data_IF_744696988688
#
_entry.id   IF_744696988688
#
_cell.length_a   1.000
_cell.length_b   1.000
_cell.length_c   1.000
_cell.angle_alpha   90.00
_cell.angle_beta   90.00
_cell.angle_gamma   90.00
#
_symmetry.space_group_name_H-M   'P 1'
#
loop_
_entity.id
_entity.type
_entity.pdbx_description
1 polymer ?
#
# COMPACT_ATOMS: atom_id res chain seq x y z
N UNK A 1 21.29 -11.31 -34.87
CA UNK A 1 20.79 -10.76 -33.95
C UNK A 1 19.71 -11.17 -32.83
N UNK A 2 20.04 -11.55 -31.80
CA UNK A 2 19.05 -12.60 -30.71
C UNK A 2 18.74 -10.90 -30.24
N UNK A 3 17.02 -10.73 -30.29
CA UNK A 3 16.11 -10.18 -29.55
C UNK A 3 16.57 -10.40 -28.00
N UNK A 4 17.51 -9.71 -27.16
CA UNK A 4 17.51 -10.17 -25.95
C UNK A 4 16.05 -10.10 -25.57
N UNK A 5 15.56 -10.67 -25.24
CA UNK A 5 13.96 -11.24 -24.17
C UNK A 5 14.38 -10.50 -22.88
N UNK A 6 14.63 -8.87 -22.71
CA UNK A 6 14.45 -8.17 -21.71
C UNK A 6 13.34 -8.49 -21.01
N UNK A 7 13.11 -9.57 -20.02
CA UNK A 7 12.22 -9.88 -19.60
C UNK A 7 11.80 -8.07 -18.50
N UNK A 8 11.17 -7.57 -19.30
CA UNK A 8 10.32 -6.34 -18.82
C UNK A 8 9.56 -6.50 -17.51
N UNK A 9 9.80 -5.73 -16.53
CA UNK A 9 8.68 -6.19 -15.47
C UNK A 9 7.52 -5.55 -15.87
N UNK A 10 6.34 -5.86 -15.14
CA UNK A 10 5.63 -5.76 -14.96
C UNK A 10 5.21 -4.20 -14.41
N UNK A 11 4.05 -3.21 -15.15
CA UNK A 11 3.71 -2.07 -14.91
C UNK A 11 3.58 -1.70 -14.10
N UNK A 12 4.15 -0.56 -13.09
CA UNK A 12 4.24 0.01 -11.68
C UNK A 12 2.84 0.01 -10.77
N UNK A 13 1.67 -0.11 -11.78
CA UNK A 13 0.38 -0.27 -11.54
C UNK A 13 0.26 -1.51 -11.16
N UNK A 14 0.55 -2.23 -11.99
CA UNK A 14 0.52 -3.94 -12.18
C UNK A 14 1.17 -4.45 -10.48
N UNK A 15 2.16 -3.84 -10.34
CA UNK A 15 3.10 -4.39 -9.24
C UNK A 15 2.19 -3.81 -8.04
N UNK A 16 1.80 -2.33 -7.80
CA UNK A 16 0.66 -1.70 -6.68
C UNK A 16 -0.45 -2.56 -6.64
N UNK A 17 -1.16 -2.65 -7.57
CA UNK A 17 -2.25 -3.69 -7.55
C UNK A 17 -1.95 -4.79 -7.06
N UNK A 18 -0.85 -6.00 -6.86
CA UNK A 18 -0.90 -6.79 -6.63
C UNK A 18 0.11 -7.01 -4.86
N UNK A 19 0.54 -5.54 -4.79
CA UNK A 19 1.59 -5.51 -3.17
C UNK A 19 0.40 -5.12 -2.62
N UNK A 20 -0.19 -4.16 -2.83
CA UNK A 20 -1.02 -3.37 -1.84
C UNK A 20 -2.14 -3.76 -1.03
N UNK A 21 -2.93 -4.88 -1.86
CA UNK A 21 -4.11 -5.71 -1.11
C UNK A 21 -2.91 -6.50 -0.35
N UNK A 22 -2.03 -7.31 -0.42
CA UNK A 22 -1.17 -8.27 0.01
C UNK A 22 -0.72 -7.55 1.82
N UNK A 23 -1.10 -6.23 1.84
CA UNK A 23 -0.54 -5.51 3.11
C UNK A 23 -2.17 -5.27 4.02
N UNK A 24 -2.88 -5.06 2.98
CA UNK A 24 -4.41 -4.49 3.62
C UNK A 24 -5.01 -5.39 3.59
N UNK A 25 -5.23 -7.36 3.05
CA UNK A 25 -6.19 -7.58 2.99
C UNK A 25 -5.65 -8.92 3.54
N UNK A 26 -4.49 -9.38 4.17
CA UNK A 26 -3.28 -10.44 4.83
C UNK A 26 -3.89 -10.74 5.84
N UNK A 27 -4.32 -12.12 6.11
CA UNK A 27 -5.38 -12.35 7.06
C UNK A 27 -5.01 -12.57 8.27
N UNK A 28 -3.26 -13.06 8.11
CA UNK A 28 -3.12 -13.00 9.68
C UNK A 28 -1.18 -11.69 10.09
N UNK A 29 -1.03 -11.47 11.35
CA UNK A 29 -0.38 -10.30 11.71
C UNK A 29 1.07 -11.11 10.78
N UNK A 30 1.39 -12.53 10.86
CA UNK A 30 2.66 -12.85 10.34
C UNK A 30 2.75 -12.63 8.61
N UNK A 31 1.46 -12.85 7.68
CA UNK A 31 1.38 -12.31 6.63
C UNK A 31 1.12 -10.58 6.04
N UNK A 32 0.40 -10.31 6.82
CA UNK A 32 0.59 -8.33 7.65
C UNK A 32 2.55 -7.86 6.92
N UNK A 33 2.94 -8.78 8.29
CA UNK A 33 4.25 -8.29 8.78
C UNK A 33 5.02 -8.66 7.28
N UNK A 34 5.23 -10.08 6.52
CA UNK A 34 5.82 -10.26 5.45
C UNK A 34 5.83 -9.46 4.11
N UNK A 35 4.54 -9.13 3.88
CA UNK A 35 3.79 -8.14 2.93
C UNK A 35 4.51 -6.33 3.34
N UNK A 36 4.57 -5.90 4.57
CA UNK A 36 4.79 -4.89 4.32
C UNK A 36 6.35 -4.74 4.55
N UNK A 37 7.12 -5.82 4.47
CA UNK A 37 8.69 -6.20 4.51
C UNK A 37 9.00 -6.36 3.10
N UNK A 38 8.41 -6.68 1.77
CA UNK A 38 8.49 -6.85 0.78
C UNK A 38 7.82 -5.55 -0.50
N UNK A 39 6.84 -4.88 0.11
CA UNK A 39 6.49 -3.93 -0.22
C UNK A 39 7.52 -2.40 0.33
N UNK A 40 7.80 -2.04 1.23
CA UNK A 40 8.38 -0.86 1.67
C UNK A 40 9.63 -1.12 1.92
N UNK A 41 10.71 -0.19 1.80
CA UNK A 41 12.08 -0.33 1.66
C UNK A 41 12.30 -0.14 3.56
N UNK A 42 13.17 -0.98 4.19
CA UNK A 42 13.86 -0.67 5.44
C UNK A 42 14.44 1.01 5.65
N UNK A 43 14.54 1.44 4.53
CA UNK A 43 14.92 2.96 4.57
C UNK A 43 14.16 3.96 4.24
N UNK A 44 12.42 3.70 4.37
CA UNK A 44 10.83 4.42 3.73
C UNK A 44 11.29 5.54 4.23
N UNK A 45 11.15 6.81 3.49
CA UNK A 45 10.81 8.15 4.27
C UNK A 45 9.24 8.56 3.54
N UNK A 46 8.74 8.59 5.05
CA UNK A 46 6.68 8.62 4.86
C UNK A 46 6.49 10.23 5.33
N UNK A 47 5.65 10.86 4.29
CA UNK A 47 5.02 11.87 5.05
C UNK A 47 2.95 11.32 4.88
N UNK A 48 2.78 11.42 6.26
CA UNK A 48 1.01 11.18 6.23
C UNK A 48 0.31 12.62 7.02
N UNK A 49 -0.94 13.15 6.53
CA UNK A 49 -1.44 13.91 6.85
C UNK A 49 -0.46 14.84 7.18
N UNK A 50 0.36 15.42 6.38
CA UNK A 50 1.28 16.46 7.12
C UNK A 50 2.35 16.22 8.18
N UNK A 51 2.50 14.88 8.32
CA UNK A 51 3.64 14.56 9.72
C UNK A 51 4.62 13.70 9.09
N UNK A 52 5.55 14.09 8.81
CA UNK A 52 7.08 13.98 8.08
C UNK A 52 7.64 12.80 9.02
N UNK A 53 8.21 11.68 8.58
CA UNK A 53 9.19 11.31 9.90
C UNK A 53 8.42 9.80 10.16
N UNK A 54 7.58 9.63 8.70
CA UNK A 54 7.20 7.90 8.76
C UNK A 54 7.90 7.30 8.45
N UNK A 55 7.92 6.04 9.19
CA UNK A 55 8.94 4.77 8.45
C UNK A 55 7.85 3.45 8.70
N UNK A 56 9.18 2.47 7.52
CA UNK A 56 8.35 1.66 7.50
C UNK A 56 7.73 0.55 8.93
N UNK A 57 8.05 0.91 9.83
CA UNK A 57 7.19 0.49 11.69
C UNK A 57 6.31 0.76 11.56
N UNK A 58 5.80 2.36 10.92
CA UNK A 58 4.51 3.44 11.36
C UNK A 58 3.33 2.69 10.43
N UNK A 59 3.69 2.46 9.32
CA UNK A 59 2.91 1.43 8.09
C UNK A 59 2.98 -0.02 8.99
N UNK A 60 4.07 -0.85 9.46
CA UNK A 60 3.20 -1.68 9.72
C UNK A 60 2.52 -1.91 10.95
N UNK A 61 2.40 -1.20 11.92
CA UNK A 61 2.07 -0.33 13.10
C UNK A 61 -0.02 -0.43 12.66
N UNK A 62 0.49 0.58 11.84
CA UNK A 62 -0.74 0.70 10.92
C UNK A 62 -1.89 0.27 9.78
N UNK A 63 -0.97 -0.91 9.31
CA UNK A 63 -1.51 -2.43 8.80
C UNK A 63 -1.95 -3.02 9.47
N UNK A 64 -1.12 -3.64 10.77
CA UNK A 64 -1.82 -4.40 11.62
C UNK A 64 -3.21 -4.31 12.90
N UNK A 65 -3.09 -2.75 13.09
CA UNK A 65 -4.45 -2.05 13.39
C UNK A 65 -5.71 -2.19 12.68
N UNK A 66 -5.32 -2.00 11.51
CA UNK A 66 -6.48 -2.38 10.38
C UNK A 66 -7.00 -3.48 10.41
N UNK A 67 -6.08 -5.11 10.28
CA UNK A 67 -5.48 -6.04 10.06
C UNK A 67 -6.42 -6.16 11.94
N UNK A 68 -6.41 -6.18 12.67
CA UNK A 68 -7.21 -6.22 14.15
C UNK A 68 -8.61 -5.80 14.13
N UNK A 69 -8.68 -4.96 13.38
CA UNK A 69 -10.14 -4.19 13.20
C UNK A 69 -11.49 -4.82 12.19
N UNK A 70 -10.55 -6.10 11.27
CA UNK A 70 -11.69 -5.88 10.26
C UNK A 70 -13.05 -7.24 10.65
N UNK A 71 -13.46 -7.18 9.74
CA UNK A 71 -14.71 -7.81 9.40
C UNK A 71 -15.02 -8.39 7.93
N UNK A 72 -16.24 -9.24 7.36
CA UNK A 72 -16.31 -9.88 6.06
C UNK A 72 -16.33 -8.53 5.57
N UNK A 73 -15.99 -8.63 4.01
CA UNK A 73 -16.03 -7.74 3.18
C UNK A 73 -14.47 -6.85 2.94
N UNK A 74 -13.78 -7.16 3.94
CA UNK A 74 -12.35 -6.65 3.78
C UNK A 74 -11.88 -6.30 2.10
N UNK A 75 -11.29 -5.39 2.01
CA UNK A 75 -10.75 -4.99 0.49
C UNK A 75 -10.12 -4.07 0.24
N UNK A 76 -9.00 -3.63 -0.66
CA UNK A 76 -8.67 -2.28 -1.44
C UNK A 76 -9.59 -2.18 -2.79
N UNK A 77 -9.95 -1.40 -2.49
CA UNK A 77 -10.86 -0.46 -3.96
C UNK A 77 -9.90 0.70 -4.07
N UNK A 78 -9.53 0.37 -5.75
CA UNK A 78 -8.81 1.26 -6.39
C UNK A 78 -9.62 2.25 -6.88
N UNK A 79 -9.90 3.54 -6.90
CA UNK A 79 -10.43 4.62 -7.37
C UNK A 79 -9.85 5.22 -8.92
N UNK A 80 -8.35 5.25 -8.57
CA UNK A 80 -7.84 5.94 -9.21
C UNK A 80 -6.05 5.56 -9.07
N UNK A 81 -5.27 5.33 -10.23
CA UNK A 81 -4.03 4.98 -10.31
C UNK A 81 -3.31 5.68 -11.52
N UNK A 82 -2.29 6.25 -11.51
CA UNK A 82 -1.31 7.01 -12.80
C UNK A 82 -0.33 6.56 -12.08
N UNK A 83 1.42 5.96 -13.30
CA UNK A 83 2.03 5.87 -13.32
C UNK A 83 3.18 6.81 -13.97
N UNK A 84 4.21 7.01 -13.67
CA UNK A 84 5.06 7.40 -14.26
C UNK A 84 6.43 6.69 -14.00
N UNK A 85 6.83 5.64 -14.99
CA UNK A 85 8.25 4.97 -15.05
C UNK A 85 9.05 5.80 -15.18
N UNK A 86 10.49 5.70 -14.73
CA UNK A 86 11.51 6.46 -15.68
C UNK A 86 11.86 5.96 -16.63
N UNK A 87 12.04 5.24 -17.23
CA UNK A 87 12.15 4.09 -18.25
C UNK A 87 11.72 2.69 -18.51
N UNK A 88 11.75 2.47 -19.70
CA UNK A 88 10.56 1.60 -20.21
C UNK A 88 10.80 -0.06 -19.26
N UNK A 89 12.06 0.08 -18.49
CA UNK A 89 12.44 -1.67 -17.56
C UNK A 89 10.90 -1.99 -16.46
N UNK A 90 10.41 -0.64 -16.21
CA UNK A 90 9.64 -0.44 -14.75
C UNK A 90 10.21 -1.01 -13.54
N UNK A 91 11.41 -0.59 -13.16
CA UNK A 91 12.05 -1.22 -12.56
C UNK A 91 11.85 0.14 -11.12
N UNK A 92 11.72 1.40 -11.76
CA UNK A 92 11.12 2.53 -10.73
C UNK A 92 10.76 3.53 -11.66
N UNK A 93 10.08 4.17 -10.55
CA UNK A 93 9.00 5.64 -11.23
C UNK A 93 8.27 5.88 -9.83
N UNK A 94 7.26 6.82 -10.57
CA UNK A 94 6.07 7.65 -9.30
C UNK A 94 4.87 7.34 -9.79
N UNK A 95 4.08 7.06 -8.65
CA UNK A 95 2.84 6.35 -8.91
C UNK A 95 1.64 7.23 -8.04
N UNK A 96 1.12 7.69 -8.34
CA UNK A 96 -0.19 8.59 -7.70
C UNK A 96 -1.24 7.99 -7.60
N UNK A 97 -2.15 7.43 -6.57
CA UNK A 97 -3.08 6.84 -6.42
C UNK A 97 -4.15 7.50 -5.57
N UNK A 98 -5.64 7.03 -5.49
CA UNK A 98 -6.65 7.31 -4.41
C UNK A 98 -7.44 5.75 -4.67
N UNK A 99 -7.36 5.13 -3.21
CA UNK A 99 -7.85 3.82 -3.01
C UNK A 99 -8.89 3.91 -1.49
N UNK A 100 -9.81 3.15 -1.23
CA UNK A 100 -10.47 2.77 -0.05
C UNK A 100 -10.00 1.92 0.42
N UNK A 101 -9.70 1.62 2.23
CA UNK A 101 -9.55 -0.09 2.53
C UNK A 101 -11.11 -0.07 3.34
N UNK A 102 -11.71 -0.95 2.80
CA UNK A 102 -13.45 -0.87 3.38
C UNK A 102 -13.14 -2.49 4.30
N UNK A 103 -14.35 -2.83 4.89
CA UNK A 103 -14.59 -4.01 5.88
C UNK A 103 -13.87 -4.09 7.37
N UNK A 104 -13.81 -2.96 7.51
CA UNK A 104 -13.31 -2.27 9.10
C UNK A 104 -14.00 -1.92 9.94
N UNK A 105 -14.30 -2.63 11.35
CA UNK A 105 -15.23 -1.98 12.63
C UNK A 105 -14.09 -1.47 13.58
N UNK A 106 -14.99 -0.56 14.12
CA UNK A 106 -13.85 -0.50 15.88
C UNK A 106 -15.44 0.16 16.57
N UNK A 107 -15.04 -0.52 17.79
CA UNK A 107 -16.05 0.09 19.02
C UNK A 107 -15.41 1.58 18.92
N UNK A 108 -16.24 2.31 19.44
CA UNK A 108 -15.89 3.72 19.87
C UNK A 108 -16.49 3.94 21.25
N UNK A 109 -15.26 5.32 21.98
CA UNK A 109 -16.12 5.73 23.13
C UNK A 109 -17.13 5.77 23.63
N UNK A 110 -17.50 4.57 24.57
CA UNK A 110 -19.23 4.83 25.02
C UNK A 110 -20.14 4.15 24.24
N UNK A 111 -19.84 3.55 22.94
CA UNK A 111 -20.33 2.72 22.09
C UNK A 111 -20.20 1.31 22.42
N UNK A 112 -22.03 0.76 23.02
CA UNK A 112 -21.89 -0.71 22.99
C UNK A 112 -21.45 -1.67 21.92
N UNK A 113 -21.78 -0.96 20.58
CA UNK A 113 -22.29 -1.59 19.12
C UNK A 113 -20.64 -1.15 18.17
N UNK A 114 -20.30 -1.97 17.46
CA UNK A 114 -19.02 -1.76 16.43
C UNK A 114 -19.53 -0.95 14.98
N UNK A 115 -18.76 0.65 15.05
CA UNK A 115 -19.24 1.02 13.92
C UNK A 115 -18.12 0.72 13.30
N UNK A 116 -18.55 0.35 11.71
CA UNK A 116 -17.91 0.56 10.73
C UNK A 116 -17.44 1.77 9.70
N UNK A 117 -16.25 1.74 9.53
CA UNK A 117 -15.49 2.32 8.80
C UNK A 117 -14.52 2.25 7.36
N UNK A 118 -14.74 3.07 6.80
CA UNK A 118 -13.87 3.13 5.36
C UNK A 118 -12.48 3.82 5.81
N UNK A 119 -11.46 3.94 5.65
CA UNK A 119 -9.71 4.44 5.01
C UNK A 119 -9.96 4.80 3.83
N UNK A 120 -9.96 6.11 3.09
CA UNK A 120 -9.94 6.64 2.28
C UNK A 120 -8.04 7.05 1.99
N UNK A 121 -7.28 6.76 1.26
CA UNK A 121 -6.52 7.24 0.96
C UNK A 121 -5.74 7.87 -0.56
N UNK A 122 -5.39 9.15 -0.45
CA UNK A 122 -4.69 9.31 -1.20
C UNK A 122 -3.27 9.85 -1.31
N UNK A 123 -2.19 9.12 -2.12
CA UNK A 123 -0.86 8.60 -2.18
C UNK A 123 -0.46 9.16 -3.41
N UNK A 124 1.11 9.66 -3.08
CA UNK A 124 2.06 9.83 -3.77
C UNK A 124 3.09 8.73 -3.61
N UNK A 125 3.73 7.68 -4.29
CA UNK A 125 4.99 7.38 -4.11
C UNK A 125 5.96 7.18 -5.19
N UNK A 126 7.19 6.52 -4.44
CA UNK A 126 8.24 6.43 -5.15
C UNK A 126 8.53 4.80 -4.79
N UNK A 127 8.64 4.07 -6.33
CA UNK A 127 8.58 2.93 -6.28
C UNK A 127 10.56 2.37 -6.82
N UNK A 128 10.85 2.04 -6.27
CA UNK A 128 12.56 2.07 -7.23
C UNK A 128 12.94 0.13 -6.79
N UNK A 129 13.60 -0.37 -7.79
CA UNK A 129 14.64 -1.57 -7.33
C UNK A 129 15.70 -1.43 -6.47
N UNK A 130 15.86 -2.55 -5.61
CA UNK A 130 16.94 -2.24 -4.32
C UNK A 130 17.77 -2.94 -4.87
N UNK A 131 17.61 -3.93 -6.25
CA UNK A 131 18.84 -4.41 -6.62
C UNK A 131 19.16 -4.25 -7.77
N UNK A 132 20.46 -4.15 -8.86
CA UNK A 132 21.08 -3.79 -9.80
C UNK A 132 21.09 -4.96 -10.87
N UNK A 133 20.77 -6.07 -10.55
CA UNK A 133 20.28 -7.52 -10.83
C UNK A 133 19.15 -6.90 -11.87
N UNK A 134 18.76 -7.17 -13.33
CA UNK A 134 18.23 -6.61 -13.94
C UNK A 134 16.35 -8.04 -14.09
N UNK A 135 17.25 -9.56 -13.64
CA UNK A 135 16.49 -10.53 -13.90
C UNK A 135 15.76 -10.48 -12.39
N UNK A 136 16.40 -9.78 -11.10
CA UNK A 136 15.45 -9.88 -10.21
C UNK A 136 14.08 -8.83 -9.68
N UNK A 137 13.13 -8.92 -9.76
CA UNK A 137 12.06 -8.14 -9.43
C UNK A 137 12.28 -7.68 -7.93
N UNK A 138 12.98 -6.15 -7.21
CA UNK A 138 13.31 -5.89 -5.79
C UNK A 138 12.54 -4.86 -5.42
N UNK A 139 12.06 -4.39 -7.02
CA UNK A 139 10.98 -3.07 -6.21
C UNK A 139 10.41 -2.99 -4.79
N UNK A 140 10.71 -1.75 -4.59
CA UNK A 140 10.10 -1.29 -2.92
C UNK A 140 9.57 0.30 -3.25
N UNK A 141 8.51 0.41 -2.33
CA UNK A 141 8.25 1.97 -2.35
C UNK A 141 9.03 2.07 -0.96
N UNK A 142 10.49 3.05 -0.84
CA UNK A 142 11.35 4.06 -0.99
C UNK A 142 10.75 5.44 -0.40
N UNK A 143 9.94 6.01 -0.81
CA UNK A 143 9.35 7.56 -0.20
C UNK A 143 7.46 7.42 -0.67
N UNK A 144 6.94 7.95 0.18
CA UNK A 144 5.32 7.95 0.42
C UNK A 144 4.64 9.22 0.87
N UNK A 145 4.38 9.81 0.37
CA UNK A 145 3.28 11.10 0.66
C UNK A 145 2.01 10.64 0.13
N UNK A 146 1.11 10.68 1.97
CA UNK A 146 -0.21 10.40 1.81
C UNK A 146 -0.84 11.00 2.85
N UNK A 147 -2.39 11.17 2.08
CA UNK A 147 -3.45 12.03 2.70
C UNK A 147 -4.76 10.78 3.06
N UNK A 148 -4.85 10.50 4.74
CA UNK A 148 -5.49 9.76 5.05
C UNK A 148 -6.99 10.10 5.36
N UNK A 149 -8.21 9.66 5.20
CA UNK A 149 -9.19 10.34 6.24
C UNK A 149 -9.91 8.76 6.49
N UNK A 150 -10.37 8.84 7.77
CA UNK A 150 -11.32 7.98 8.03
C UNK A 150 -12.68 8.21 7.89
N UNK A 151 -13.70 7.64 7.36
CA UNK A 151 -14.86 7.83 6.95
C UNK A 151 -16.19 6.99 8.19
N UNK A 152 -17.01 7.38 8.57
CA UNK A 152 -17.92 6.15 8.98
C UNK A 152 -19.11 6.19 8.35
N UNK A 153 -19.20 4.77 7.85
CA UNK A 153 -20.64 4.09 6.89
C UNK A 153 -21.51 4.15 7.75
N UNK A 154 -22.23 5.45 7.36
CA UNK A 154 -24.01 5.59 7.77
C UNK A 154 -24.86 4.79 7.40
N UNK A 155 -25.56 3.99 8.15
CA UNK A 155 -26.48 2.67 7.20
C UNK A 155 -27.48 3.55 6.97
N UNK A 156 -28.12 3.18 5.83
CA UNK A 156 -29.37 3.85 5.50
C UNK A 156 -30.31 3.56 6.60
#
# INVERSE_FOLDING_TARGET
MTLDDCRCLSSLTEWSKAHIPQVYEAETKEEVKRAVEQTFSPDLHGTVNGKKGMLRKNFMESALKLQAAWVEGRKVIWHQIVEVADDSSNRSGTIGATYSIVGIQTILPGDSQPTRFERHKSVVVRVQSQSEDPTIDSRMIVDITAVEKKAQIKHP
#
